data_IF_584438348299
#
_entry.id   IF_584438348299
#
_cell.length_a   1.000
_cell.length_b   1.000
_cell.length_c   1.000
_cell.angle_alpha   90.00
_cell.angle_beta   90.00
_cell.angle_gamma   90.00
#
_symmetry.space_group_name_H-M   'P 1'
#
loop_
_entity.id
_entity.type
_entity.pdbx_description
1 polymer ?
#
# COMPACT_ATOMS: atom_id res chain seq x y z
N UNK A 1 -23.47 3.63 -7.85
CA UNK A 1 -22.55 4.88 -8.32
C UNK A 1 -21.44 4.75 -6.94
N UNK A 2 -20.58 3.67 -7.73
CA UNK A 2 -19.36 3.35 -6.77
C UNK A 2 -18.18 4.03 -7.19
N UNK A 3 -17.77 5.46 -6.59
CA UNK A 3 -16.68 6.22 -6.91
C UNK A 3 -15.65 5.69 -6.06
N UNK A 4 -15.37 4.13 -6.40
CA UNK A 4 -14.06 3.89 -5.46
C UNK A 4 -12.87 4.30 -6.40
N UNK A 5 -11.64 4.80 -6.00
CA UNK A 5 -10.49 5.47 -6.20
C UNK A 5 -9.69 4.02 -7.18
N UNK A 6 -9.83 4.05 -8.16
CA UNK A 6 -9.38 3.28 -9.40
C UNK A 6 -7.50 3.57 -9.70
N UNK A 7 -7.14 3.83 -9.02
CA UNK A 7 -5.90 4.63 -9.08
C UNK A 7 -4.52 3.49 -9.09
N UNK A 8 -4.96 2.02 -8.28
CA UNK A 8 -3.79 1.83 -7.47
C UNK A 8 -2.52 1.06 -8.04
N UNK A 9 -3.04 0.40 -9.19
CA UNK A 9 -1.47 -0.30 -9.72
C UNK A 9 -0.67 -0.13 -11.52
N UNK A 10 -1.44 0.90 -11.93
CA UNK A 10 -0.81 1.08 -13.08
C UNK A 10 0.57 1.38 -12.90
N UNK A 11 1.21 2.30 -12.02
CA UNK A 11 2.22 3.07 -12.00
C UNK A 11 2.67 3.20 -10.55
N UNK A 12 3.62 2.66 -9.81
CA UNK A 12 4.14 3.44 -8.87
C UNK A 12 4.27 4.45 -8.68
N UNK A 13 4.92 5.59 -9.50
CA UNK A 13 4.81 7.18 -9.44
C UNK A 13 3.64 7.82 -9.28
N UNK A 14 2.32 7.21 -9.77
CA UNK A 14 1.06 7.94 -9.68
C UNK A 14 0.77 8.12 -7.85
N UNK A 15 1.27 7.70 -6.88
CA UNK A 15 1.08 8.53 -5.75
C UNK A 15 2.04 9.43 -5.32
N UNK A 16 3.08 9.38 -5.88
CA UNK A 16 3.98 10.28 -6.04
C UNK A 16 3.63 11.91 -6.67
N UNK A 17 3.57 11.35 -7.73
CA UNK A 17 2.90 12.83 -8.57
C UNK A 17 1.80 13.33 -7.96
N UNK A 18 0.90 12.94 -7.10
CA UNK A 18 -0.24 13.40 -6.56
C UNK A 18 0.37 13.72 -5.44
N UNK A 19 1.04 13.59 -4.62
CA UNK A 19 1.58 14.02 -3.30
C UNK A 19 2.47 15.33 -3.75
N UNK A 20 2.96 15.09 -4.70
CA UNK A 20 4.39 16.55 -5.41
C UNK A 20 3.05 17.15 -5.98
N UNK A 21 2.22 17.14 -6.35
CA UNK A 21 1.23 18.01 -6.47
C UNK A 21 0.35 18.87 -5.86
N UNK A 22 0.08 18.55 -5.01
CA UNK A 22 -0.40 18.54 -3.23
C UNK A 22 0.63 19.53 -3.02
N UNK A 23 1.62 19.06 -2.84
CA UNK A 23 3.19 20.09 -2.39
C UNK A 23 3.26 21.18 -2.86
N UNK A 24 3.33 21.35 -3.91
CA UNK A 24 3.24 21.88 -4.93
C UNK A 24 2.69 23.40 -5.13
N UNK A 25 1.32 22.79 -4.77
CA UNK A 25 -0.14 23.59 -4.62
C UNK A 25 0.31 24.45 -3.43
N UNK A 26 0.83 24.06 -2.50
CA UNK A 26 1.04 24.39 -1.04
C UNK A 26 1.74 25.19 -0.86
N UNK A 27 2.85 24.89 -1.69
CA UNK A 27 4.25 26.07 -1.28
C UNK A 27 3.96 27.26 -2.63
N UNK A 28 3.35 27.41 -3.69
CA UNK A 28 3.28 28.17 -4.61
C UNK A 28 2.27 28.66 -4.75
N UNK A 29 1.38 28.36 -4.14
CA UNK A 29 -0.05 28.59 -4.28
C UNK A 29 -0.79 28.69 -6.07
N UNK A 30 -1.83 29.56 -5.59
CA UNK A 30 -2.26 30.10 -7.69
C UNK A 30 -1.13 31.14 -8.14
N UNK A 31 -0.91 31.02 -9.46
CA UNK A 31 -1.16 29.94 -10.51
C UNK A 31 -1.04 28.50 -10.62
N UNK A 32 0.19 28.96 -10.34
CA UNK A 32 1.21 27.62 -10.70
C UNK A 32 0.86 26.36 -9.66
N UNK A 33 0.49 26.38 -8.69
CA UNK A 33 -0.32 25.25 -8.05
C UNK A 33 -1.37 24.55 -8.65
N UNK A 34 -2.19 25.04 -9.52
CA UNK A 34 -3.13 25.21 -10.40
C UNK A 34 -2.67 23.95 -11.60
N UNK A 35 -1.61 24.20 -11.80
CA UNK A 35 -0.92 24.11 -13.30
C UNK A 35 -0.12 22.59 -12.76
N UNK A 36 0.26 22.96 -11.30
CA UNK A 36 0.46 21.09 -10.93
C UNK A 36 -0.49 20.52 -10.81
N UNK A 37 -1.42 20.66 -10.30
CA UNK A 37 -2.82 19.97 -10.09
C UNK A 37 -3.22 19.44 -11.67
N UNK A 38 -3.20 20.21 -12.88
CA UNK A 38 -4.03 19.78 -14.05
C UNK A 38 -2.56 18.47 -14.81
N UNK A 39 -1.57 19.05 -14.49
CA UNK A 39 -0.45 18.38 -14.63
C UNK A 39 -0.87 16.61 -14.20
N UNK A 40 -1.10 16.70 -12.85
CA UNK A 40 -1.48 15.68 -12.24
C UNK A 40 -2.81 14.87 -12.60
N UNK A 41 -3.58 15.34 -13.22
CA UNK A 41 -5.08 14.63 -13.42
C UNK A 41 -4.71 14.37 -15.29
N UNK A 42 -4.12 15.08 -15.87
CA UNK A 42 -3.65 14.37 -16.91
C UNK A 42 -2.54 12.93 -17.24
N UNK A 43 -1.43 13.31 -15.96
CA UNK A 43 -1.07 11.89 -15.84
C UNK A 43 -1.82 10.96 -15.41
N UNK A 44 -3.04 10.99 -14.09
CA UNK A 44 -3.61 10.61 -14.20
C UNK A 44 -4.64 9.70 -15.39
N UNK A 45 -4.84 10.33 -16.02
CA UNK A 45 -5.46 9.97 -17.12
C UNK A 45 -5.05 9.05 -17.91
N UNK A 46 -3.77 9.14 -18.45
CA UNK A 46 -3.23 8.15 -19.15
C UNK A 46 -2.42 6.97 -18.67
N UNK A 47 -2.14 7.14 -17.14
CA UNK A 47 -1.80 5.90 -16.99
C UNK A 47 -2.78 4.43 -16.57
N UNK A 48 -2.60 3.00 -16.90
CA UNK A 48 -3.00 2.32 -17.00
C UNK A 48 -3.98 1.74 -15.52
N UNK A 49 -5.19 1.61 -15.77
CA UNK A 49 -5.99 1.74 -14.43
C UNK A 49 -5.90 0.31 -13.96
N UNK A 50 -5.47 0.10 -12.76
CA UNK A 50 -5.71 -0.82 -12.19
C UNK A 50 -6.12 -1.40 -11.04
N UNK A 51 -7.42 -2.36 -10.47
CA UNK A 51 -7.89 -2.08 -9.01
C UNK A 51 -7.16 -3.35 -8.50
N UNK A 52 -6.43 -4.20 -8.87
CA UNK A 52 -5.60 -5.68 -8.23
C UNK A 52 -5.71 -5.53 -6.33
N UNK A 53 -4.73 -4.93 -6.25
CA UNK A 53 -4.49 -4.21 -5.03
C UNK A 53 -5.66 -3.74 -4.65
N UNK A 54 -6.36 -3.38 -4.68
CA UNK A 54 -7.80 -2.84 -4.05
C UNK A 54 -8.75 -4.43 -4.02
N UNK A 55 -8.68 -5.17 -4.49
CA UNK A 55 -9.28 -6.56 -4.74
C UNK A 55 -8.37 -7.06 -3.47
N UNK A 56 -6.84 -7.29 -4.01
CA UNK A 56 -6.58 -8.00 -2.73
C UNK A 56 -6.74 -7.92 -1.51
N UNK A 57 -6.49 -6.36 -0.93
CA UNK A 57 -6.74 -6.10 0.37
C UNK A 57 -7.90 -6.49 0.56
N UNK A 58 -9.18 -6.51 0.20
CA UNK A 58 -10.57 -7.08 0.54
C UNK A 58 -11.07 -8.07 0.71
N UNK A 59 -9.89 -8.97 -0.52
CA UNK A 59 -9.97 -10.12 -0.04
C UNK A 59 -9.01 -10.53 1.20
N UNK A 60 -8.03 -10.28 1.45
CA UNK A 60 -7.39 -9.93 2.59
C UNK A 60 -7.93 -9.95 4.12
N UNK A 61 -8.86 -8.55 3.81
CA UNK A 61 -9.55 -8.12 4.94
C UNK A 61 -10.79 -9.31 5.75
N UNK A 62 -11.17 -9.50 4.42
CA UNK A 62 -12.19 -10.26 4.67
C UNK A 62 -12.02 -12.17 5.21
N UNK A 63 -10.82 -12.61 4.55
CA UNK A 63 -9.88 -13.59 5.05
C UNK A 63 -10.00 -13.28 6.29
N UNK A 64 -9.21 -12.49 7.45
CA UNK A 64 -8.77 -12.47 8.64
C UNK A 64 -10.32 -12.18 9.43
N UNK A 65 -11.32 -11.72 8.89
CA UNK A 65 -12.33 -11.43 9.37
C UNK A 65 -13.25 -13.32 9.54
N UNK A 66 -13.08 -13.95 8.55
CA UNK A 66 -13.48 -14.92 8.71
C UNK A 66 -13.21 -15.92 9.21
N UNK A 67 -11.88 -16.10 9.19
CA UNK A 67 -10.85 -17.27 9.68
C UNK A 67 -10.34 -16.94 11.01
N UNK A 68 -10.59 -17.91 11.90
CA UNK A 68 -10.13 -17.45 13.29
C UNK A 68 -8.95 -17.73 13.41
N UNK A 69 -8.48 -16.39 14.33
CA UNK A 69 -7.35 -15.66 14.15
C UNK A 69 -6.46 -17.10 14.69
N UNK A 70 -5.51 -17.91 13.86
CA UNK A 70 -4.83 -18.80 13.70
C UNK A 70 -3.60 -18.07 14.05
N UNK A 71 -2.33 -19.03 15.51
CA UNK A 71 -1.78 -18.06 16.17
C UNK A 71 -0.36 -18.14 14.67
N UNK A 72 0.38 -17.18 14.61
CA UNK A 72 1.18 -16.89 13.82
C UNK A 72 2.27 -17.92 13.82
N UNK A 73 2.49 -18.44 12.61
CA UNK A 73 3.56 -19.49 12.84
C UNK A 73 5.01 -19.40 13.13
N UNK A 74 5.13 -20.52 13.94
CA UNK A 74 6.25 -20.40 14.70
C UNK A 74 7.60 -19.80 13.69
N UNK A 75 7.82 -20.00 12.46
CA UNK A 75 8.92 -19.94 11.59
C UNK A 75 9.38 -18.03 11.56
N UNK A 76 7.54 -17.20 11.84
CA UNK A 76 7.85 -15.69 11.93
C UNK A 76 7.72 -15.35 12.69
N UNK A 77 7.62 -15.94 13.77
CA UNK A 77 7.51 -15.14 15.13
C UNK A 77 8.92 -14.43 15.45
N UNK A 78 9.01 -13.49 16.34
CA UNK A 78 10.23 -12.92 16.83
C UNK A 78 10.88 -13.55 17.79
N UNK A 79 12.16 -13.88 17.53
CA UNK A 79 12.49 -14.52 18.72
C UNK A 79 13.38 -13.08 20.15
N UNK A 80 12.89 -13.20 20.99
CA UNK A 80 12.81 -11.76 21.67
C UNK A 80 13.31 -12.30 23.28
N UNK A 81 13.17 -13.68 23.34
CA UNK A 81 13.24 -14.59 24.50
C UNK A 81 14.42 -15.68 24.52
N UNK A 82 15.49 -15.99 25.67
CA UNK A 82 16.30 -16.88 25.51
C UNK A 82 15.54 -18.23 25.29
N UNK A 83 14.17 -18.16 26.14
CA UNK A 83 13.65 -19.21 26.40
C UNK A 83 12.61 -19.51 24.91
N UNK A 84 12.42 -18.39 24.13
CA UNK A 84 11.34 -18.63 22.51
C UNK A 84 12.69 -19.12 21.84
N UNK A 85 13.90 -19.01 21.76
CA UNK A 85 15.07 -19.38 20.78
C UNK A 85 15.34 -21.21 21.05
N UNK A 86 15.06 -21.09 22.41
CA UNK A 86 14.86 -22.61 22.89
C UNK A 86 14.14 -23.45 22.11
N UNK A 87 13.12 -22.92 22.07
CA UNK A 87 11.35 -23.44 20.98
C UNK A 87 11.07 -23.54 19.97
N UNK A 88 12.50 -22.81 19.80
CA UNK A 88 12.62 -23.40 17.84
C UNK A 88 12.03 -22.19 16.99
N UNK A 89 11.73 -20.59 17.81
CA UNK A 89 10.81 -19.73 17.16
C UNK A 89 12.14 -19.17 15.92
N UNK A 90 11.52 -18.88 15.03
CA UNK A 90 12.87 -18.56 14.06
C UNK A 90 14.02 -19.37 13.71
N UNK A 91 13.92 -21.01 13.78
CA UNK A 91 14.93 -22.09 13.56
C UNK A 91 14.19 -21.94 12.05
N UNK A 92 14.81 -21.84 11.39
CA UNK A 92 14.52 -22.12 9.65
C UNK A 92 13.82 -20.68 8.80
N UNK A 93 13.83 -19.84 9.41
CA UNK A 93 13.67 -18.57 8.41
C UNK A 93 14.59 -17.95 8.04
N UNK A 94 14.28 -18.39 6.49
CA UNK A 94 15.38 -18.04 5.75
C UNK A 94 15.33 -16.40 5.06
N UNK A 95 16.46 -16.16 5.37
CA UNK A 95 16.53 -14.39 4.39
C UNK A 95 16.60 -14.44 3.45
N UNK A 96 15.81 -13.80 2.98
CA UNK A 96 15.95 -13.94 1.34
C UNK A 96 16.72 -12.52 0.84
#
# INVERSE_FOLDING_TARGET
MKRGIKITLGVGLALLVALAAKEAYHFLGSPEGDLALAQCAIFMASCPKSNAVYKAYQEASQDVEQARAEPVPSKLRNPVTELMAKLGYGKDYKYP
#
